data_IF_205054933219
#
_entry.id   IF_205054933219
#
_cell.length_a   1.000
_cell.length_b   1.000
_cell.length_c   1.000
_cell.angle_alpha   90.00
_cell.angle_beta   90.00
_cell.angle_gamma   90.00
#
_symmetry.space_group_name_H-M   'P 1'
#
loop_
_entity.id
_entity.type
_entity.pdbx_description
1 polymer ?
#
# COMPACT_ATOMS: atom_id res chain seq x y z
N UNK A 1 -23.41 11.71 -2.62
CA UNK A 1 -23.19 11.05 -0.86
C UNK A 1 -23.25 11.91 0.61
N UNK A 2 -22.65 12.80 0.17
CA UNK A 2 -23.08 14.30 1.37
C UNK A 2 -24.73 14.65 1.77
N UNK A 3 -25.84 14.68 0.34
CA UNK A 3 -26.77 14.53 0.41
C UNK A 3 -27.59 13.59 0.80
N UNK A 4 -27.34 12.04 0.48
CA UNK A 4 -27.20 10.77 0.68
C UNK A 4 -27.51 10.68 2.42
N UNK A 5 -26.39 11.20 3.23
CA UNK A 5 -25.94 11.01 4.45
C UNK A 5 -24.91 9.46 4.67
N UNK A 6 -24.74 9.04 3.54
CA UNK A 6 -23.86 7.75 3.54
C UNK A 6 -23.09 7.45 2.59
N UNK A 7 -22.06 6.94 2.76
CA UNK A 7 -21.05 6.51 1.62
C UNK A 7 -19.42 6.36 1.99
N UNK A 8 -19.25 5.25 0.84
CA UNK A 8 -17.39 5.01 1.35
C UNK A 8 -16.87 5.50 -0.09
N UNK A 9 -15.22 5.78 0.30
CA UNK A 9 -13.98 5.80 -0.66
C UNK A 9 -12.90 5.41 -0.29
N UNK A 10 -12.82 4.32 -1.25
CA UNK A 10 -11.32 3.59 -1.31
C UNK A 10 -10.56 3.90 -2.07
N UNK A 11 -9.61 4.50 -1.58
CA UNK A 11 -8.00 5.06 -2.71
C UNK A 11 -6.78 3.80 -2.13
N UNK A 12 -6.08 3.36 -3.24
CA UNK A 12 -5.11 2.74 -2.79
C UNK A 12 -3.94 3.14 -3.15
N UNK A 13 -3.40 3.37 -1.58
CA UNK A 13 -1.66 3.74 -1.47
C UNK A 13 -1.09 2.66 -1.56
N UNK A 14 0.45 2.75 -0.83
CA UNK A 14 1.35 1.56 -1.30
C UNK A 14 2.34 1.41 -0.26
N UNK A 15 2.74 0.21 0.26
CA UNK A 15 3.35 0.09 1.29
C UNK A 15 4.60 0.46 1.21
N UNK A 16 4.95 0.95 -0.15
CA UNK A 16 6.27 1.17 -0.92
C UNK A 16 6.45 2.69 0.39
N UNK A 17 5.24 3.36 0.13
CA UNK A 17 5.08 5.00 0.71
C UNK A 17 4.95 5.30 2.17
N UNK A 18 4.76 3.92 2.55
CA UNK A 18 4.03 4.30 4.28
C UNK A 18 4.76 2.64 5.37
N UNK A 19 5.38 1.59 4.15
CA UNK A 19 5.79 0.76 5.50
C UNK A 19 7.42 0.68 5.66
N UNK A 20 7.67 1.20 4.50
CA UNK A 20 9.38 1.59 4.65
C UNK A 20 9.39 3.08 4.40
N UNK A 21 10.46 3.56 4.65
CA UNK A 21 11.12 4.87 5.13
C UNK A 21 11.37 5.43 4.06
N UNK A 22 11.96 4.72 2.77
CA UNK A 22 12.27 5.27 1.57
C UNK A 22 11.98 4.04 0.46
N UNK A 23 11.69 4.49 -0.66
CA UNK A 23 11.79 3.56 -2.17
C UNK A 23 12.75 4.20 -3.26
N UNK A 24 14.09 3.77 -3.07
CA UNK A 24 14.84 4.76 -4.28
C UNK A 24 14.83 3.59 -5.39
N UNK A 25 15.10 4.62 -6.09
CA UNK A 25 14.45 3.97 -7.71
C UNK A 25 13.50 4.13 -8.33
N UNK A 26 12.58 4.40 -7.23
CA UNK A 26 11.16 4.74 -7.51
C UNK A 26 10.39 5.91 -6.80
N UNK A 27 10.97 6.80 -6.89
CA UNK A 27 10.90 7.85 -5.66
C UNK A 27 9.39 8.33 -6.05
N UNK A 28 9.36 8.84 -7.76
CA UNK A 28 7.91 9.22 -8.02
C UNK A 28 6.60 8.30 -7.69
N UNK A 29 6.71 7.40 -7.88
CA UNK A 29 6.13 6.51 -7.35
C UNK A 29 5.45 6.49 -5.72
N UNK A 30 6.43 6.38 -5.26
CA UNK A 30 6.37 6.55 -3.97
C UNK A 30 5.79 7.84 -3.35
N UNK A 31 6.44 8.85 -3.68
CA UNK A 31 5.63 10.46 -3.81
C UNK A 31 4.41 10.37 -4.06
N UNK A 32 3.49 10.10 -5.45
CA UNK A 32 2.76 9.93 -5.72
C UNK A 32 1.61 9.15 -4.45
N UNK A 33 2.22 7.82 -3.93
CA UNK A 33 0.99 7.58 -3.09
C UNK A 33 1.22 7.99 -1.56
N UNK A 34 2.39 8.21 -1.10
CA UNK A 34 2.08 9.54 -0.34
C UNK A 34 0.86 10.33 -0.09
N UNK A 35 0.73 11.30 -1.31
CA UNK A 35 -0.18 11.99 -1.36
C UNK A 35 -1.58 11.20 -1.22
N UNK A 36 -1.63 10.35 -1.96
CA UNK A 36 -2.87 9.82 -1.89
C UNK A 36 -3.59 9.70 -0.39
N UNK A 37 -2.15 8.76 0.02
CA UNK A 37 -2.44 8.79 1.79
C UNK A 37 -2.51 9.84 2.70
N UNK A 38 -2.47 10.73 2.17
CA UNK A 38 -2.45 12.34 3.16
C UNK A 38 -3.36 13.00 2.70
N UNK A 39 -3.86 12.74 1.60
CA UNK A 39 -5.70 13.06 0.95
C UNK A 39 -6.44 12.39 1.42
N UNK A 40 -6.26 11.15 1.71
CA UNK A 40 -7.83 10.20 1.66
C UNK A 40 -7.82 10.72 3.34
N UNK A 41 -6.52 10.70 4.37
CA UNK A 41 -7.12 11.06 5.83
C UNK A 41 -6.75 11.97 6.25
N UNK A 42 -7.00 13.33 5.26
CA UNK A 42 -7.59 14.72 5.35
C UNK A 42 -9.29 14.82 5.31
N UNK A 43 -9.38 14.14 3.84
CA UNK A 43 -10.90 13.60 3.73
C UNK A 43 -11.56 12.92 4.22
N UNK A 44 -10.97 11.38 5.03
CA UNK A 44 -11.76 10.83 6.32
C UNK A 44 -12.18 12.00 7.74
N UNK A 45 -11.36 13.30 7.79
CA UNK A 45 -11.91 14.02 8.92
C UNK A 45 -13.01 14.69 8.42
N UNK A 46 -12.28 15.17 7.32
CA UNK A 46 -13.62 16.56 6.73
C UNK A 46 -15.12 15.67 6.52
N UNK A 47 -14.78 14.72 6.18
CA UNK A 47 -16.30 13.84 6.05
C UNK A 47 -16.78 12.92 6.66
N UNK A 48 -16.19 12.98 7.69
CA UNK A 48 -16.87 12.07 8.55
C UNK A 48 -17.97 12.01 9.80
N UNK A 49 -18.18 13.78 9.61
CA UNK A 49 -19.71 14.17 10.01
C UNK A 49 -21.10 13.94 8.78
N UNK A 50 -20.34 13.97 7.44
CA UNK A 50 -21.42 13.63 6.42
C UNK A 50 -21.81 12.27 6.18
N UNK A 51 -21.30 11.38 7.50
CA UNK A 51 -21.63 9.70 7.01
C UNK A 51 -20.63 9.09 6.16
N UNK A 52 -19.51 9.86 5.87
CA UNK A 52 -18.73 9.25 4.49
C UNK A 52 -17.34 8.85 5.54
N UNK A 53 -17.42 7.75 4.46
CA UNK A 53 -15.69 6.91 4.98
C UNK A 53 -15.20 6.77 4.15
N UNK A 54 -13.57 7.47 4.60
CA UNK A 54 -12.52 7.73 3.26
C UNK A 54 -11.60 7.47 3.83
N UNK A 55 -11.35 5.77 2.78
CA UNK A 55 -10.16 4.90 3.22
C UNK A 55 -9.33 4.81 2.58
N UNK A 56 -7.71 5.17 3.10
CA UNK A 56 -6.23 4.70 2.02
C UNK A 56 -6.50 2.69 2.51
N UNK A 57 -6.20 2.57 1.60
CA UNK A 57 -5.60 0.76 1.68
C UNK A 57 -4.31 1.03 1.46
N UNK A 58 -3.06 0.25 2.09
CA UNK A 58 -1.94 0.42 1.72
C UNK A 58 -1.28 -0.81 1.59
N UNK A 59 -1.61 -1.64 0.33
CA UNK A 59 -0.71 -2.71 -0.41
C UNK A 59 0.04 -3.24 -0.01
N UNK A 60 1.07 -3.99 0.97
CA UNK A 60 2.17 -4.82 -0.09
C UNK A 60 2.10 -5.30 -1.70
N UNK A 61 3.52 -6.22 -1.26
CA UNK A 61 3.06 -7.05 -2.87
C UNK A 61 1.95 -8.22 -3.38
N UNK A 62 1.47 -7.82 -4.30
CA UNK A 62 0.03 -8.22 -4.58
C UNK A 62 0.19 -9.11 -5.75
N UNK A 63 -0.21 -10.27 -6.44
CA UNK A 63 0.18 -10.79 -7.70
C UNK A 63 -0.62 -10.27 -8.41
N UNK A 64 -0.07 -9.53 -9.02
CA UNK A 64 -0.73 -8.71 -10.58
C UNK A 64 -0.08 -8.58 -11.68
N UNK A 65 -0.11 -8.68 -12.77
CA UNK A 65 0.46 -8.10 -14.09
C UNK A 65 1.56 -6.83 -13.92
N UNK A 66 1.19 -6.06 -13.28
CA UNK A 66 1.90 -4.79 -12.93
C UNK A 66 3.15 -5.34 -11.97
N UNK A 67 3.04 -5.75 -10.96
CA UNK A 67 4.06 -6.72 -10.21
C UNK A 67 5.11 -7.71 -10.50
N UNK A 68 4.23 -8.12 -11.61
CA UNK A 68 4.84 -9.17 -12.50
C UNK A 68 5.92 -8.75 -13.35
N UNK A 69 5.73 -7.74 -14.25
CA UNK A 69 5.95 -6.57 -14.91
C UNK A 69 7.93 -6.07 -14.25
N UNK A 70 6.91 -5.39 -13.25
CA UNK A 70 7.89 -4.01 -12.34
C UNK A 70 8.95 -4.77 -11.47
N UNK A 71 8.24 -6.03 -10.63
CA UNK A 71 9.20 -6.27 -9.27
C UNK A 71 9.67 -7.90 -9.24
N UNK A 72 8.64 -8.09 -10.47
CA UNK A 72 9.36 -10.09 -10.52
C UNK A 72 8.67 -10.52 -10.20
N UNK A 73 7.25 -10.54 -9.48
CA UNK A 73 5.98 -11.45 -8.86
C UNK A 73 5.26 -11.94 -9.33
N UNK A 74 5.48 -13.07 -9.74
CA UNK A 74 5.30 -13.64 -10.55
C UNK A 74 4.04 -14.74 -9.83
N UNK A 75 4.29 -15.16 -8.24
CA UNK A 75 3.43 -16.10 -8.07
C UNK A 75 2.63 -15.97 -6.73
N UNK A 76 1.34 -16.12 -6.60
CA UNK A 76 0.91 -15.58 -5.15
C UNK A 76 1.57 -16.42 -4.04
N UNK A 77 1.51 -16.25 -2.59
CA UNK A 77 2.37 -16.84 -1.43
C UNK A 77 1.75 -16.39 -0.08
N UNK A 78 2.50 -16.73 1.02
CA UNK A 78 1.56 -15.99 1.86
C UNK A 78 1.48 -14.64 2.13
N UNK A 79 3.03 -13.87 2.05
CA UNK A 79 3.26 -12.81 1.84
C UNK A 79 2.67 -11.89 0.80
N UNK A 80 2.01 -12.33 -0.20
CA UNK A 80 2.04 -12.03 -1.58
C UNK A 80 0.80 -12.30 -2.26
N UNK A 81 -0.72 -11.95 -1.37
CA UNK A 81 -2.19 -12.71 -1.51
C UNK A 81 -2.28 -12.00 -3.53
N UNK A 82 -3.13 -13.22 -4.07
CA UNK A 82 -3.49 -13.02 -5.04
C UNK A 82 -4.67 -11.66 -5.23
N UNK A 83 -4.25 -10.81 -6.68
CA UNK A 83 -5.63 -9.97 -6.82
C UNK A 83 -7.11 -9.72 -5.98
N UNK A 84 -7.49 -11.22 -6.36
CA UNK A 84 -8.88 -11.53 -6.10
C UNK A 84 -8.43 -11.69 -4.03
N UNK A 85 -7.50 -12.42 -4.06
CA UNK A 85 -7.71 -12.19 -2.10
C UNK A 85 -7.51 -11.07 -1.65
N UNK A 86 -6.74 -10.26 -1.96
CA UNK A 86 -6.47 -9.02 -1.46
C UNK A 86 -7.82 -7.94 -1.66
N UNK A 87 -8.61 -8.16 -2.62
CA UNK A 87 -9.69 -7.95 -3.16
C UNK A 87 -10.82 -8.03 -1.75
N UNK A 88 -11.23 -9.32 -1.81
CA UNK A 88 -11.79 -9.90 -0.76
C UNK A 88 -11.30 -9.48 0.41
N UNK A 89 -10.27 -9.38 0.83
CA UNK A 89 -9.92 -8.69 2.33
C UNK A 89 -10.38 -6.94 2.41
N UNK A 90 -10.03 -6.37 1.13
CA UNK A 90 -10.16 -4.64 1.15
C UNK A 90 -11.49 -4.59 1.37
N UNK A 91 -12.63 -5.10 0.23
CA UNK A 91 -14.01 -4.92 0.59
C UNK A 91 -14.53 -5.09 2.28
N UNK A 92 -14.27 -6.10 3.07
CA UNK A 92 -14.74 -6.46 4.32
C UNK A 92 -13.60 -5.84 5.14
N UNK A 93 -12.82 -4.74 5.22
CA UNK A 93 -11.74 -4.31 6.07
C UNK A 93 -12.94 -2.63 5.79
N UNK A 94 -13.77 -2.18 4.82
CA UNK A 94 -14.46 -0.47 4.22
C UNK A 94 -14.90 -0.30 5.59
N UNK A 95 -14.34 0.77 6.20
CA UNK A 95 -15.14 1.63 6.64
C UNK A 95 -14.48 1.43 8.56
N UNK A 96 -13.23 0.91 8.35
CA UNK A 96 -12.29 0.25 9.78
C UNK A 96 -10.86 1.26 9.66
N UNK A 97 -11.34 2.54 9.69
CA UNK A 97 -10.53 4.26 9.89
C UNK A 97 -9.90 4.21 8.66
N UNK A 98 -9.31 5.44 8.65
CA UNK A 98 -8.77 5.96 7.62
C UNK A 98 -7.71 5.81 6.68
N UNK A 99 -6.51 4.89 7.24
CA UNK A 99 -5.53 4.35 6.82
C UNK A 99 -5.63 2.41 7.22
N UNK A 100 -5.20 1.85 6.84
CA UNK A 100 -5.49 0.06 7.23
C UNK A 100 -4.31 -0.74 5.94
N UNK A 101 -3.85 -2.15 6.24
CA UNK A 101 -3.33 -2.77 5.48
C UNK A 101 -4.07 -3.95 5.11
N UNK A 102 -5.47 -3.90 5.03
CA UNK A 102 -6.42 -5.22 5.17
C UNK A 102 -5.89 -6.84 5.36
N UNK A 103 -5.30 -6.67 4.45
CA UNK A 103 -4.82 -8.45 3.94
C UNK A 103 -3.38 -8.29 5.72
N UNK A 104 -3.96 -9.09 6.48
CA UNK A 104 -3.38 -9.30 7.97
C UNK A 104 -1.89 -10.25 7.82
N UNK A 105 -1.27 -10.69 6.61
CA UNK A 105 0.05 -10.89 6.27
C UNK A 105 0.49 -9.57 6.07
N UNK A 106 0.45 -9.03 5.58
CA UNK A 106 1.10 -7.56 5.19
C UNK A 106 0.94 -6.87 6.47
N UNK A 107 0.12 -6.90 7.43
CA UNK A 107 -0.05 -5.65 8.45
C UNK A 107 0.96 -6.87 9.52
N UNK A 108 1.52 -7.93 9.59
CA UNK A 108 2.54 -9.07 9.91
C UNK A 108 4.00 -7.79 8.92
N UNK A 109 4.29 -8.19 8.04
CA UNK A 109 5.24 -7.22 7.31
C UNK A 109 5.21 -5.84 7.82
N UNK A 110 4.06 -4.94 8.05
CA UNK A 110 4.55 -3.78 8.44
C UNK A 110 4.93 -3.72 9.71
N UNK A 111 4.57 -4.74 11.01
CA UNK A 111 4.99 -4.96 12.64
C UNK A 111 6.52 -4.66 12.15
N UNK A 112 6.90 -5.87 11.58
CA UNK A 112 8.32 -6.30 11.34
C UNK A 112 9.04 -5.17 11.03
N UNK A 113 8.94 -4.75 9.57
CA UNK A 113 9.73 -3.33 9.43
C UNK A 113 9.22 -2.28 9.97
N UNK A 114 8.25 -1.84 11.09
CA UNK A 114 8.54 -0.91 12.11
C UNK A 114 9.26 -1.34 13.52
N UNK A 115 10.26 -2.48 13.50
CA UNK A 115 11.04 -2.66 14.52
C UNK A 115 11.81 -2.85 14.02
N UNK A 116 12.59 -2.90 12.69
CA UNK A 116 13.74 -2.35 12.34
C UNK A 116 14.33 -0.92 11.57
N UNK A 117 15.50 -0.76 12.14
CA UNK A 117 16.56 1.14 11.79
C UNK A 117 15.62 1.52 10.93
N UNK A 118 15.57 2.52 10.14
CA UNK A 118 15.38 3.21 8.78
C UNK A 118 16.70 2.74 7.42
N UNK A 119 17.96 3.28 7.77
CA UNK A 119 18.96 2.93 7.48
C UNK A 119 19.04 1.09 6.78
N UNK A 120 18.18 0.44 7.87
CA UNK A 120 18.60 -1.29 7.44
C UNK A 120 17.57 -1.58 6.31
N UNK A 121 16.66 -0.85 6.50
CA UNK A 121 15.60 -1.13 5.38
C UNK A 121 15.60 -0.37 3.84
N UNK A 122 16.30 0.65 3.92
CA UNK A 122 16.72 1.88 3.14
C UNK A 122 17.55 0.87 2.46
N UNK A 123 18.78 0.34 3.01
CA UNK A 123 19.78 -0.65 2.16
C UNK A 123 19.14 -1.20 1.73
N UNK A 124 18.46 -2.32 2.21
CA UNK A 124 17.84 -3.46 1.63
C UNK A 124 17.13 -3.13 0.45
N UNK A 125 15.83 -1.96 0.45
CA UNK A 125 15.70 -1.49 -0.74
C UNK A 125 16.20 -1.05 -1.71
N UNK A 126 17.17 -0.58 -1.23
CA UNK A 126 18.07 -0.25 -2.88
C UNK A 126 18.75 -1.25 -3.36
N UNK A 127 19.07 -2.35 -2.61
CA UNK A 127 19.61 -3.65 -2.92
C UNK A 127 18.80 -3.88 -3.97
N UNK A 128 17.42 -4.26 -3.85
CA UNK A 128 16.50 -5.02 -4.56
C UNK A 128 16.27 -4.18 -5.53
N UNK A 129 16.07 -2.41 -5.73
CA UNK A 129 16.33 -1.71 -7.08
C UNK A 129 17.29 -1.85 -7.90
N UNK A 130 18.42 -2.07 -7.45
CA UNK A 130 20.01 -2.26 -8.08
C UNK A 130 19.79 -3.52 -9.25
N UNK A 131 19.41 -5.03 -7.95
CA UNK A 131 18.82 -5.77 -8.74
C UNK A 131 18.38 -5.94 -9.97
N UNK A 132 16.80 -5.29 -9.52
CA UNK A 132 16.29 -5.13 -10.56
C UNK A 132 16.38 -4.21 -11.90
N UNK A 133 16.81 -3.20 -12.05
CA UNK A 133 17.53 -2.20 -13.13
C UNK A 133 18.62 -2.56 -13.72
N UNK A 134 19.42 -4.43 -13.05
CA UNK A 134 20.32 -4.80 -13.91
C UNK A 134 19.61 -6.12 -14.85
N UNK A 135 18.67 -6.36 -14.02
CA UNK A 135 17.80 -7.35 -14.98
C UNK A 135 16.62 -7.00 -16.28
N UNK A 136 16.21 -5.92 -16.22
CA UNK A 136 15.98 -4.82 -17.16
C UNK A 136 16.30 -4.32 -18.03
N UNK A 137 18.44 -4.55 -17.74
CA UNK A 137 18.95 -3.75 -19.02
C UNK A 137 19.31 -4.77 -19.74
N UNK A 138 19.11 -6.06 -19.75
CA UNK A 138 19.69 -7.30 -20.54
C UNK A 138 18.61 -7.07 -21.62
#
# INVERSE_FOLDING_TARGET
>A
MVARGRGAIVNIGSGASIVVPSHPLYAIYAATKVYVDQLSRSLYVEYKSYGIDVQCQVPLYVSTRMASEVAFVEKPSLFVPSAEKYADAAVRFVGRGARCTPYWAHSVQWFVASLLPDALLDAWRLSIGITRMKLTRR
#
